data_IF_901463158609
#
_entry.id   IF_901463158609
#
_cell.length_a   1.000
_cell.length_b   1.000
_cell.length_c   1.000
_cell.angle_alpha   90.00
_cell.angle_beta   90.00
_cell.angle_gamma   90.00
#
_symmetry.space_group_name_H-M   'P 1'
#
loop_
_entity.id
_entity.type
_entity.pdbx_description
1 polymer ?
#
# COMPACT_ATOMS: atom_id res chain seq x y z
N UNK A 1 5.81 46.67 2.48
CA UNK A 1 5.34 47.60 3.50
C UNK A 1 4.32 47.04 3.78
N UNK A 2 3.77 46.97 5.28
CA UNK A 2 2.60 46.12 5.70
C UNK A 2 2.97 44.71 6.55
N UNK A 3 3.46 44.29 6.39
CA UNK A 3 3.75 43.34 7.51
C UNK A 3 3.77 43.63 8.80
N UNK A 4 2.66 42.28 9.07
CA UNK A 4 2.71 42.36 10.82
C UNK A 4 3.44 41.64 11.78
N UNK A 5 4.35 41.98 12.38
CA UNK A 5 5.41 41.62 13.21
C UNK A 5 4.70 41.27 14.42
N UNK A 6 4.06 41.99 14.88
CA UNK A 6 3.27 41.59 16.56
C UNK A 6 2.11 40.62 16.36
N UNK A 7 1.50 39.99 15.06
CA UNK A 7 0.58 39.23 15.19
C UNK A 7 1.16 37.87 15.06
N UNK A 8 0.77 36.75 15.37
CA UNK A 8 1.52 35.40 15.04
C UNK A 8 0.43 35.01 13.44
N UNK A 9 1.55 34.03 13.43
CA UNK A 9 0.61 33.46 11.75
C UNK A 9 -0.05 32.75 11.92
N UNK A 10 -0.25 32.06 13.17
CA UNK A 10 -1.40 31.37 13.42
C UNK A 10 -1.88 31.59 14.80
N UNK A 11 -3.06 31.01 14.60
CA UNK A 11 -4.06 31.48 16.14
C UNK A 11 -4.67 30.21 16.72
N UNK A 12 -4.99 29.81 17.89
CA UNK A 12 -6.16 28.79 18.20
C UNK A 12 -7.46 29.15 17.71
N UNK A 13 -8.16 27.78 17.15
CA UNK A 13 -9.31 27.56 16.36
C UNK A 13 -10.56 28.25 17.71
N UNK A 14 -11.04 29.34 17.48
CA UNK A 14 -12.42 30.00 18.54
C UNK A 14 -13.82 28.54 18.47
N UNK A 15 -13.63 27.85 17.28
CA UNK A 15 -14.38 27.10 17.39
C UNK A 15 -14.35 25.65 17.54
N UNK A 16 -13.03 25.28 17.81
CA UNK A 16 -12.27 23.69 18.54
C UNK A 16 -13.19 23.88 20.26
N UNK A 17 -13.50 22.74 20.59
CA UNK A 17 -13.90 22.41 21.80
C UNK A 17 -13.56 21.37 22.58
N UNK A 18 -12.80 20.89 23.05
CA UNK A 18 -11.95 19.70 24.04
C UNK A 18 -13.37 18.76 23.87
N UNK A 19 -13.47 17.34 23.11
CA UNK A 19 -13.92 16.31 23.08
C UNK A 19 -14.28 16.00 24.38
N UNK A 20 -15.58 15.65 24.24
CA UNK A 20 -16.33 14.86 25.81
C UNK A 20 -15.40 13.48 26.17
N UNK A 21 -14.76 12.89 24.96
CA UNK A 21 -14.27 11.82 25.65
C UNK A 21 -12.89 11.71 25.87
N UNK A 22 -12.09 13.16 25.62
CA UNK A 22 -10.72 13.50 26.02
C UNK A 22 -10.28 13.21 27.69
N UNK A 23 -9.12 12.17 27.81
CA UNK A 23 -9.13 12.60 29.00
C UNK A 23 -7.61 12.98 29.26
N UNK A 24 -7.41 14.01 30.27
CA UNK A 24 -5.85 14.96 30.45
C UNK A 24 -4.71 14.04 31.08
N UNK A 25 -5.37 12.68 32.00
CA UNK A 25 -4.33 11.96 32.69
C UNK A 25 -3.77 11.21 31.22
N UNK A 26 -4.70 10.52 30.35
CA UNK A 26 -4.44 9.47 28.73
C UNK A 26 -3.92 9.84 27.96
N UNK A 27 -4.25 11.16 27.16
CA UNK A 27 -4.32 12.19 26.32
C UNK A 27 -2.91 12.75 26.52
N UNK A 28 -3.43 13.66 27.74
CA UNK A 28 -1.99 14.82 27.73
C UNK A 28 -3.41 15.83 27.87
N UNK A 29 -2.46 17.44 28.25
CA UNK A 29 -2.97 18.04 28.38
C UNK A 29 -3.72 19.01 26.72
N UNK A 30 -5.06 18.85 26.75
CA UNK A 30 -5.60 18.98 25.39
C UNK A 30 -5.41 20.92 25.14
N UNK A 31 -4.76 20.92 23.66
CA UNK A 31 -4.58 21.98 22.67
C UNK A 31 -5.81 22.31 21.90
N UNK A 32 -5.65 23.31 21.71
CA UNK A 32 -6.67 23.76 20.44
C UNK A 32 -5.93 23.20 19.43
N UNK A 33 -6.49 23.17 18.18
CA UNK A 33 -6.20 22.93 17.17
C UNK A 33 -5.60 24.26 16.15
N UNK A 34 -4.40 25.09 16.03
CA UNK A 34 -4.39 26.40 15.02
C UNK A 34 -4.42 26.65 13.55
N UNK A 35 -5.20 27.54 13.58
CA UNK A 35 -5.27 28.00 12.39
C UNK A 35 -5.26 29.09 12.04
N UNK A 36 -4.95 29.62 10.52
CA UNK A 36 -4.18 30.19 9.88
C UNK A 36 -4.72 31.51 10.16
N UNK A 37 -4.02 32.78 11.03
CA UNK A 37 -4.72 33.95 11.64
C UNK A 37 -5.67 34.74 10.28
N UNK A 38 -6.88 34.73 10.40
CA UNK A 38 -7.23 36.07 9.73
C UNK A 38 -6.74 37.53 9.27
N UNK A 39 -5.99 37.98 10.22
CA UNK A 39 -5.89 39.20 10.13
C UNK A 39 -4.40 39.13 8.93
N UNK A 40 -3.47 38.19 9.06
CA UNK A 40 -2.75 37.80 7.90
C UNK A 40 -3.24 37.47 6.28
N UNK A 41 -4.18 37.52 6.09
CA UNK A 41 -4.55 37.23 4.77
C UNK A 41 -5.05 38.66 4.24
N UNK A 42 -5.33 39.46 5.16
CA UNK A 42 -5.65 40.86 4.93
C UNK A 42 -4.25 41.49 4.53
N UNK A 43 -2.75 41.26 5.44
CA UNK A 43 -1.35 41.87 5.29
C UNK A 43 -0.73 40.90 4.18
N UNK A 44 0.46 41.11 3.86
CA UNK A 44 1.49 40.54 2.63
C UNK A 44 2.29 39.39 3.69
N UNK A 45 1.99 39.63 5.37
CA UNK A 45 2.12 38.68 6.04
C UNK A 45 2.31 38.94 6.97
N UNK A 46 2.51 38.13 8.23
CA UNK A 46 2.79 37.88 9.89
C UNK A 46 3.94 37.56 10.16
N UNK A 47 3.82 37.59 11.33
CA UNK A 47 5.24 36.90 12.53
C UNK A 47 6.32 37.94 12.35
N UNK A 48 7.57 37.23 12.81
CA UNK A 48 9.10 37.51 12.67
C UNK A 48 9.69 37.51 11.17
N UNK A 49 9.37 38.13 10.16
CA UNK A 49 9.85 38.28 8.88
C UNK A 49 11.42 37.31 8.93
N UNK A 50 11.10 35.78 7.87
CA UNK A 50 12.26 35.59 7.99
C UNK A 50 12.72 36.03 6.75
N UNK A 51 13.97 36.66 6.03
CA UNK A 51 14.73 36.84 4.96
C UNK A 51 14.24 35.32 4.16
N UNK A 52 14.18 35.04 2.97
CA UNK A 52 14.31 33.65 2.12
C UNK A 52 15.13 33.50 1.73
N UNK A 53 15.80 32.20 1.68
CA UNK A 53 16.98 31.16 1.95
C UNK A 53 17.68 31.45 0.03
N UNK A 54 18.30 32.14 0.29
CA UNK A 54 19.10 31.83 -1.37
C UNK A 54 20.13 30.44 -0.85
N UNK A 55 20.32 30.17 -2.42
CA UNK A 55 21.13 28.72 -2.30
C UNK A 55 22.33 29.05 -2.39
N UNK A 56 23.13 28.45 -1.71
CA UNK A 56 24.64 29.09 -1.60
C UNK A 56 25.47 28.39 -2.94
N UNK A 57 25.90 29.66 -4.24
CA UNK A 57 26.90 28.92 -4.98
C UNK A 57 27.87 28.60 -4.66
N UNK A 58 28.65 28.88 -3.33
CA UNK A 58 29.92 27.91 -2.99
C UNK A 58 29.33 26.71 -2.50
N UNK A 59 28.61 26.46 -2.21
CA UNK A 59 28.38 25.28 -1.79
C UNK A 59 28.11 24.26 -2.59
N UNK A 60 29.02 23.30 -2.38
CA UNK A 60 29.69 21.56 -3.02
C UNK A 60 28.73 20.47 -2.75
N UNK A 61 28.14 20.74 -2.12
CA UNK A 61 27.44 19.07 -1.12
C UNK A 61 28.34 18.66 -0.78
N UNK A 62 27.94 17.37 0.04
CA UNK A 62 28.89 16.70 0.92
C UNK A 62 29.56 16.22 -0.17
N UNK A 63 30.73 15.92 0.17
CA UNK A 63 32.11 15.35 -0.53
C UNK A 63 31.49 13.60 -0.01
N UNK A 64 31.39 12.96 -1.50
CA UNK A 64 31.08 11.78 -1.93
C UNK A 64 32.59 10.69 -2.39
N UNK A 65 33.20 10.24 -1.84
CA UNK A 65 34.27 9.36 -2.80
C UNK A 65 33.84 8.79 -4.13
N UNK A 66 34.26 8.77 -4.89
CA UNK A 66 34.37 7.89 -5.98
C UNK A 66 33.63 6.34 -6.10
N UNK A 67 32.66 5.46 -6.13
CA UNK A 67 32.72 4.19 -5.96
C UNK A 67 33.88 3.41 -7.09
N UNK A 68 34.68 2.51 -6.44
CA UNK A 68 35.31 1.84 -6.80
C UNK A 68 34.80 0.37 -6.40
N UNK A 69 35.40 -0.59 -7.41
CA UNK A 69 35.02 -2.38 -8.17
C UNK A 69 35.49 -2.48 -6.41
N UNK A 70 34.56 -3.49 -5.47
CA UNK A 70 35.04 -4.32 -4.57
C UNK A 70 36.54 -5.49 -5.25
N UNK A 71 37.16 -5.53 -5.25
CA UNK A 71 38.40 -6.47 -5.73
C UNK A 71 38.01 -7.74 -5.23
N UNK A 72 37.42 -8.17 -3.73
CA UNK A 72 37.45 -8.81 -2.79
C UNK A 72 35.36 -9.50 -3.02
N UNK A 73 35.07 -8.72 -3.89
CA UNK A 73 33.35 -9.22 -3.88
C UNK A 73 33.50 -10.51 -5.10
N UNK A 74 32.98 -11.53 -4.00
CA UNK A 74 32.51 -13.07 -4.65
C UNK A 74 31.14 -13.39 -5.22
N UNK A 75 30.56 -12.18 -5.33
CA UNK A 75 28.86 -11.76 -6.04
C UNK A 75 28.48 -12.25 -4.96
N UNK A 76 26.59 -12.17 -5.03
CA UNK A 76 25.75 -12.75 -4.16
C UNK A 76 26.07 -14.28 -3.84
N UNK A 77 25.84 -13.74 -2.68
CA UNK A 77 26.07 -15.16 -2.00
C UNK A 77 24.30 -16.23 -1.92
N UNK A 78 25.02 -17.31 -2.47
CA UNK A 78 23.44 -17.98 -2.63
C UNK A 78 24.11 -19.70 -1.67
N UNK A 79 22.90 -20.22 -0.87
CA UNK A 79 22.72 -21.33 -0.50
C UNK A 79 23.31 -22.15 -1.21
N UNK A 80 24.36 -23.45 -0.98
CA UNK A 80 24.44 -24.78 -1.46
C UNK A 80 23.28 -25.15 -1.56
N UNK A 81 23.50 -26.15 -3.24
CA UNK A 81 22.53 -26.81 -3.31
C UNK A 81 22.92 -28.19 -2.62
N UNK A 82 21.95 -28.88 -1.93
CA UNK A 82 21.96 -30.11 -1.32
C UNK A 82 21.26 -31.22 -1.95
N UNK A 83 21.22 -32.26 -2.25
CA UNK A 83 20.65 -33.34 -2.42
C UNK A 83 19.28 -33.57 -1.55
N UNK A 84 17.94 -33.74 -2.15
CA UNK A 84 16.62 -33.86 -1.41
C UNK A 84 16.53 -35.47 -1.02
N UNK A 85 16.80 -35.89 0.41
CA UNK A 85 16.48 -36.88 0.75
C UNK A 85 14.88 -37.37 0.71
N UNK A 86 13.89 -36.48 0.44
CA UNK A 86 12.68 -36.68 0.23
C UNK A 86 12.37 -36.81 -0.78
N UNK A 87 13.32 -36.75 -1.71
CA UNK A 87 13.04 -36.65 -3.48
C UNK A 87 12.41 -37.71 -4.14
N UNK A 88 11.49 -37.63 -4.85
CA UNK A 88 10.41 -38.75 -4.98
C UNK A 88 9.64 -38.51 -6.77
N UNK A 89 9.54 -39.13 -7.43
CA UNK A 89 8.82 -39.29 -8.84
C UNK A 89 7.35 -40.18 -8.58
N UNK A 90 6.50 -39.52 -9.47
CA UNK A 90 5.45 -40.45 -9.55
C UNK A 90 5.09 -40.42 -11.04
N UNK A 91 5.05 -41.55 -11.59
CA UNK A 91 5.00 -42.32 -12.72
C UNK A 91 3.29 -41.79 -13.15
N UNK A 92 2.42 -42.42 -12.35
CA UNK A 92 0.73 -42.25 -12.56
C UNK A 92 0.59 -42.12 -11.14
N UNK A 93 -0.42 -40.35 -10.84
CA UNK A 93 -0.93 -40.43 -9.81
C UNK A 93 -2.25 -40.93 -9.34
N UNK A 94 -2.38 -41.97 -8.21
CA UNK A 94 -3.02 -42.98 -7.48
C UNK A 94 -4.10 -42.19 -7.07
N UNK A 95 -5.05 -41.20 -7.57
CA UNK A 95 -6.38 -40.90 -6.80
C UNK A 95 -7.51 -42.14 -6.31
N UNK A 96 -7.51 -41.76 -4.85
CA UNK A 96 -9.18 -42.23 -4.66
C UNK A 96 -10.18 -41.82 -5.97
N UNK A 97 -11.55 -42.93 -5.45
CA UNK A 97 -12.70 -42.32 -6.54
C UNK A 97 -13.38 -41.12 -6.20
N UNK A 98 -13.49 -40.26 -6.96
CA UNK A 98 -14.15 -39.10 -6.51
C UNK A 98 -15.50 -39.12 -6.47
N UNK A 99 -16.02 -39.14 -5.35
CA UNK A 99 -17.57 -39.19 -4.80
C UNK A 99 -18.47 -37.74 -4.76
N UNK A 100 -17.80 -36.65 -5.18
CA UNK A 100 -18.74 -35.74 -4.91
C UNK A 100 -18.12 -34.13 -5.46
N UNK A 101 -18.35 -32.83 -5.85
CA UNK A 101 -17.88 -32.01 -6.03
C UNK A 101 -18.52 -30.89 -4.80
N UNK A 102 -17.83 -30.65 -4.56
CA UNK A 102 -18.15 -28.58 -3.78
C UNK A 102 -17.32 -28.08 -4.51
N UNK A 103 -18.55 -26.59 -4.27
CA UNK A 103 -17.50 -25.03 -4.07
C UNK A 103 -17.40 -24.70 -3.20
N UNK A 104 -16.24 -24.61 -2.82
CA UNK A 104 -15.87 -23.52 -2.04
C UNK A 104 -15.26 -22.30 -2.31
N UNK A 105 -16.17 -20.99 -1.88
CA UNK A 105 -15.53 -19.55 -2.20
C UNK A 105 -15.38 -19.09 -1.18
N UNK A 106 -14.06 -18.27 -1.14
CA UNK A 106 -14.16 -16.85 -0.17
C UNK A 106 -14.53 -15.54 -1.35
N UNK A 107 -15.62 -14.80 -0.76
CA UNK A 107 -16.33 -13.76 -1.70
C UNK A 107 -16.95 -12.35 -0.62
N UNK A 108 -16.83 -11.12 -0.83
CA UNK A 108 -17.21 -10.04 -0.27
C UNK A 108 -18.05 -9.80 -1.78
N UNK A 109 -18.26 -10.29 -2.97
CA UNK A 109 -19.13 -9.75 -3.54
C UNK A 109 -20.24 -10.60 -4.36
N UNK A 110 -21.75 -10.28 -4.26
CA UNK A 110 -22.57 -11.26 -4.66
C UNK A 110 -22.24 -10.95 -6.23
N UNK A 111 -23.53 -12.36 -6.82
CA UNK A 111 -23.74 -12.11 -8.35
C UNK A 111 -23.21 -12.97 -9.01
N UNK A 112 -22.64 -14.10 -7.87
CA UNK A 112 -21.88 -15.25 -8.49
C UNK A 112 -22.47 -16.56 -9.00
N UNK A 113 -22.48 -16.59 -10.58
CA UNK A 113 -23.37 -17.98 -10.73
C UNK A 113 -22.81 -18.76 -11.42
N UNK A 114 -22.60 -19.96 -10.71
CA UNK A 114 -22.20 -21.44 -11.80
C UNK A 114 -23.57 -22.03 -12.36
N UNK A 115 -23.10 -22.53 -13.53
CA UNK A 115 -24.21 -23.30 -14.42
C UNK A 115 -23.08 -24.49 -15.61
N UNK A 116 -23.26 -25.37 -15.95
CA UNK A 116 -23.05 -26.28 -16.68
C UNK A 116 -21.94 -26.76 -15.85
N UNK A 117 -22.07 -27.25 -14.33
CA UNK A 117 -21.11 -28.51 -14.20
C UNK A 117 -20.65 -29.42 -14.69
N UNK A 118 -20.10 -30.21 -15.72
CA UNK A 118 -19.69 -31.66 -16.10
C UNK A 118 -18.60 -31.85 -15.83
N UNK A 119 -18.63 -33.34 -15.77
CA UNK A 119 -17.59 -33.96 -15.23
C UNK A 119 -17.71 -35.27 -16.33
N UNK A 120 -16.42 -35.31 -17.23
CA UNK A 120 -16.27 -36.22 -18.39
C UNK A 120 -14.78 -36.43 -17.72
N UNK A 121 -14.39 -38.18 -18.67
CA UNK A 121 -13.20 -38.70 -18.84
C UNK A 121 -12.94 -38.07 -20.42
N UNK A 122 -13.86 -37.68 -20.99
CA UNK A 122 -13.48 -37.61 -23.08
C UNK A 122 -13.31 -36.30 -22.90
N UNK A 123 -12.49 -35.73 -23.88
CA UNK A 123 -12.40 -34.09 -24.69
C UNK A 123 -13.30 -34.01 -25.42
N UNK A 124 -13.81 -35.29 -26.34
CA UNK A 124 -14.98 -34.78 -27.67
C UNK A 124 -16.16 -34.55 -26.74
N UNK A 125 -16.88 -35.09 -25.96
CA UNK A 125 -17.59 -35.06 -24.80
C UNK A 125 -18.01 -33.08 -24.52
N UNK A 126 -16.72 -33.17 -23.92
CA UNK A 126 -16.91 -32.13 -23.17
C UNK A 126 -16.28 -30.91 -24.10
N UNK A 127 -16.09 -30.76 -25.46
CA UNK A 127 -16.43 -29.93 -26.24
C UNK A 127 -17.72 -29.67 -26.99
N UNK A 128 -18.26 -31.22 -27.31
CA UNK A 128 -20.15 -30.92 -27.74
C UNK A 128 -20.93 -30.25 -26.51
N UNK A 129 -20.34 -30.39 -25.70
CA UNK A 129 -21.54 -30.00 -24.61
C UNK A 129 -21.14 -28.51 -24.15
N UNK A 130 -19.78 -28.06 -24.42
CA UNK A 130 -19.58 -26.59 -24.53
C UNK A 130 -20.26 -25.79 -25.41
N UNK A 131 -20.02 -26.29 -26.95
CA UNK A 131 -20.84 -25.78 -28.13
C UNK A 131 -22.05 -26.12 -28.14
N UNK A 132 -22.91 -26.96 -27.09
CA UNK A 132 -24.26 -26.66 -27.59
C UNK A 132 -25.13 -26.43 -26.36
N UNK A 133 -24.51 -26.40 -25.17
CA UNK A 133 -24.68 -25.09 -23.57
C UNK A 133 -24.24 -23.86 -23.44
N UNK A 134 -22.90 -24.20 -23.50
CA UNK A 134 -22.49 -22.72 -23.05
C UNK A 134 -22.07 -21.73 -24.02
N UNK A 135 -22.00 -21.81 -24.91
CA UNK A 135 -21.97 -21.37 -26.57
C UNK A 135 -23.12 -20.67 -26.86
N UNK A 136 -24.00 -21.12 -26.98
CA UNK A 136 -25.20 -20.52 -27.03
C UNK A 136 -25.95 -18.96 -26.39
N UNK A 137 -25.14 -19.25 -25.00
CA UNK A 137 -26.15 -18.67 -23.49
C UNK A 137 -25.15 -16.94 -23.73
N UNK A 138 -23.55 -17.13 -24.51
CA UNK A 138 -22.55 -16.34 -24.21
C UNK A 138 -21.66 -16.14 -25.73
#
# INVERSE_FOLDING_TARGET
EGWLEDEPEEVDDPEAVKPEDWDDEEDGEWEAPKIDNPKCESAPGCGEWKRPLKRNPAYKGKWHAPLIDNPAYKGIWKPQEIPNPGYFELESPNFEPIAAIGIEIWTMQDGILFDNILIASDEKTAESIRETTWKPKF
#
